data_IF_828795085109
#
_entry.id   IF_828795085109
#
_cell.length_a   1.000
_cell.length_b   1.000
_cell.length_c   1.000
_cell.angle_alpha   90.00
_cell.angle_beta   90.00
_cell.angle_gamma   90.00
#
_symmetry.space_group_name_H-M   'P 1'
#
loop_
_entity.id
_entity.type
_entity.pdbx_description
1 polymer ?
#
# COMPACT_ATOMS: atom_id res chain seq x y z
N UNK A 1 23.29 9.75 -9.01
CA UNK A 1 22.53 9.64 -8.55
C UNK A 1 22.43 9.57 -7.19
N UNK A 2 22.08 10.64 -6.58
CA UNK A 2 21.48 10.85 -5.50
C UNK A 2 20.80 9.66 -4.89
N UNK A 3 20.84 8.83 -3.97
CA UNK A 3 20.17 7.96 -3.04
C UNK A 3 18.66 8.34 -3.23
N UNK A 4 18.05 9.58 -2.49
CA UNK A 4 16.88 10.30 -3.08
C UNK A 4 16.64 9.89 -4.13
N UNK A 5 17.26 9.77 -5.17
CA UNK A 5 17.07 10.21 -6.92
C UNK A 5 16.78 8.66 -7.41
N UNK A 6 17.38 7.52 -6.61
CA UNK A 6 17.30 6.51 -6.58
C UNK A 6 16.20 5.53 -6.12
N UNK A 7 15.52 6.10 -4.78
CA UNK A 7 14.31 5.61 -3.96
C UNK A 7 13.22 5.86 -4.93
N UNK A 8 13.43 7.39 -5.10
CA UNK A 8 11.98 8.12 -6.21
C UNK A 8 12.03 7.24 -7.30
N UNK A 9 12.91 7.03 -8.28
CA UNK A 9 12.40 5.80 -9.42
C UNK A 9 12.22 4.93 -8.83
N UNK A 10 12.65 3.95 -8.25
CA UNK A 10 11.89 2.66 -7.40
C UNK A 10 10.60 2.73 -7.09
N UNK A 11 10.12 3.96 -6.46
CA UNK A 11 8.91 4.04 -6.43
C UNK A 11 7.86 4.59 -6.98
N UNK A 12 8.48 5.32 -8.43
CA UNK A 12 7.53 5.96 -9.12
C UNK A 12 7.41 5.00 -10.77
N UNK A 13 8.52 3.75 -10.82
CA UNK A 13 8.77 3.26 -11.85
C UNK A 13 8.62 1.63 -12.10
N UNK A 14 7.88 1.10 -10.91
CA UNK A 14 7.78 -0.07 -10.46
C UNK A 14 6.68 -0.68 -11.31
N UNK A 15 6.84 -1.64 -12.03
CA UNK A 15 5.47 -2.81 -12.39
C UNK A 15 4.67 -3.44 -11.51
N UNK A 16 5.25 -3.63 -10.49
CA UNK A 16 5.05 -4.34 -9.44
C UNK A 16 4.19 -3.11 -8.77
N UNK A 17 4.09 -1.75 -8.87
CA UNK A 17 3.22 -0.32 -8.04
C UNK A 17 2.03 -0.97 -8.67
N UNK A 18 1.89 -0.76 -10.48
CA UNK A 18 1.10 -0.82 -11.17
C UNK A 18 -0.07 -2.17 -11.05
N UNK A 19 0.77 -3.41 -10.66
CA UNK A 19 0.05 -4.40 -9.96
C UNK A 19 -0.62 -4.42 -8.96
N UNK A 20 0.47 -3.87 -7.79
CA UNK A 20 -0.42 -3.73 -6.61
C UNK A 20 -1.33 -2.79 -6.51
N UNK A 21 -1.67 -1.44 -7.64
CA UNK A 21 -2.82 -1.01 -7.65
C UNK A 21 -3.88 -1.66 -8.48
N UNK A 22 -3.97 -2.71 -9.71
CA UNK A 22 -4.75 -3.50 -9.61
C UNK A 22 -5.24 -4.82 -8.86
N UNK A 23 -4.81 -5.25 -8.17
CA UNK A 23 -4.70 -5.50 -7.11
C UNK A 23 -5.61 -5.04 -5.83
N UNK A 24 -5.90 -3.45 -5.76
CA UNK A 24 -6.72 -2.84 -5.14
C UNK A 24 -7.35 -2.46 -5.33
N UNK A 25 -7.57 -2.49 -6.55
CA UNK A 25 -9.03 -2.17 -7.73
C UNK A 25 -10.15 -3.09 -7.32
N UNK A 26 -9.23 -4.66 -8.01
CA UNK A 26 -9.82 -5.69 -7.71
C UNK A 26 -10.35 -6.02 -6.58
N UNK A 27 -9.77 -5.91 -5.00
CA UNK A 27 -10.52 -5.80 -3.83
C UNK A 27 -11.16 -5.17 -3.63
N UNK A 28 -11.43 -3.60 -3.98
CA UNK A 28 -12.64 -2.49 -3.84
C UNK A 28 -13.85 -2.74 -4.64
N UNK A 29 -13.37 -3.63 -5.97
CA UNK A 29 -14.76 -4.23 -6.67
C UNK A 29 -15.36 -5.21 -6.51
N UNK A 30 -14.71 -6.39 -5.55
CA UNK A 30 -14.89 -7.34 -5.32
C UNK A 30 -15.99 -7.14 -3.71
N UNK A 31 -15.46 -6.00 -2.78
CA UNK A 31 -16.16 -5.79 -1.71
C UNK A 31 -17.31 -4.91 -2.32
N UNK A 32 -17.34 -4.17 -3.30
CA UNK A 32 -18.13 -3.53 -3.65
C UNK A 32 -19.70 -4.59 -4.12
N UNK A 33 -19.53 -5.62 -4.50
CA UNK A 33 -20.08 -6.91 -4.94
C UNK A 33 -21.02 -7.67 -4.22
N UNK A 34 -20.19 -7.35 -2.85
CA UNK A 34 -20.68 -8.27 -1.69
C UNK A 34 -21.63 -7.29 -1.12
N UNK A 35 -21.31 -6.06 -0.50
CA UNK A 35 -22.42 -5.48 0.51
C UNK A 35 -22.66 -3.59 0.14
N UNK A 36 -21.69 -3.21 -1.28
CA UNK A 36 -22.27 -1.97 -1.96
C UNK A 36 -20.77 -1.25 -0.71
N UNK A 37 -20.98 0.36 -0.89
CA UNK A 37 -20.33 1.06 -0.39
C UNK A 37 -19.63 1.20 1.32
N UNK A 38 -20.49 0.23 2.02
CA UNK A 38 -20.07 -0.35 3.24
C UNK A 38 -18.82 -1.08 3.42
N UNK A 39 -18.97 -2.25 2.42
CA UNK A 39 -17.85 -3.01 2.50
C UNK A 39 -16.83 -2.68 1.88
N UNK A 40 -17.06 -1.37 0.57
CA UNK A 40 -16.16 -1.18 0.11
C UNK A 40 -15.02 -0.18 1.40
N UNK A 41 -15.94 0.55 2.43
CA UNK A 41 -15.27 1.42 3.42
C UNK A 41 -14.80 0.41 3.88
N UNK A 42 -15.13 -0.55 4.67
CA UNK A 42 -14.52 -1.82 5.55
C UNK A 42 -13.20 -1.98 5.03
N UNK A 43 -13.56 -2.69 3.80
CA UNK A 43 -12.17 -2.80 2.95
C UNK A 43 -10.76 -2.02 2.94
N UNK A 44 -10.97 -1.10 2.62
CA UNK A 44 -10.31 0.36 2.26
C UNK A 44 -9.85 0.79 3.88
N UNK A 45 -10.58 0.54 4.87
CA UNK A 45 -10.38 1.02 6.01
C UNK A 45 -9.41 0.21 6.53
N UNK A 46 -9.34 -1.16 6.55
CA UNK A 46 -8.67 -2.45 6.82
C UNK A 46 -7.42 -2.18 6.30
N UNK A 47 -7.42 -1.98 5.18
CA UNK A 47 -5.81 -1.56 4.06
C UNK A 47 -5.07 -0.49 4.31
N UNK A 48 -6.04 0.55 5.12
CA UNK A 48 -4.90 1.67 5.74
C UNK A 48 -4.31 1.05 7.00
N UNK A 49 -5.24 0.91 7.69
CA UNK A 49 -4.50 0.02 9.34
C UNK A 49 -3.53 -1.01 9.11
N UNK A 50 -3.28 -1.83 8.05
CA UNK A 50 -2.37 -2.59 7.23
C UNK A 50 -0.98 -1.88 7.11
N UNK A 51 -1.36 -1.10 6.15
CA UNK A 51 -0.23 -0.46 5.74
C UNK A 51 0.27 1.17 6.59
N UNK A 52 -0.57 1.29 7.51
CA UNK A 52 0.31 1.75 8.95
C UNK A 52 1.39 1.29 9.68
N UNK A 53 0.80 -0.49 10.22
CA UNK A 53 1.35 -1.02 11.06
C UNK A 53 2.85 -1.15 10.31
N UNK A 54 2.43 -1.73 8.96
CA UNK A 54 3.92 -2.21 8.01
C UNK A 54 4.73 -0.90 8.24
N UNK A 55 4.20 -0.07 7.73
CA UNK A 55 5.18 1.47 7.95
C UNK A 55 6.20 1.60 9.61
N UNK A 56 5.25 1.18 10.22
CA UNK A 56 5.32 2.01 11.75
C UNK A 56 6.29 0.62 12.22
N UNK A 57 6.33 -0.59 11.84
CA UNK A 57 7.31 -1.66 11.57
C UNK A 57 8.73 -1.59 10.87
N UNK A 58 8.82 -0.68 9.51
CA UNK A 58 9.32 -0.57 8.94
C UNK A 58 10.35 0.48 9.47
N UNK A 59 9.66 1.50 10.18
CA UNK A 59 10.58 2.64 10.98
C UNK A 59 11.54 2.20 12.03
N UNK A 60 10.68 1.41 12.74
CA UNK A 60 11.27 0.29 13.84
C UNK A 60 12.75 -0.23 13.54
N UNK A 61 12.65 -0.80 12.87
CA UNK A 61 13.86 -1.23 11.79
C UNK A 61 14.96 -0.51 11.86
N UNK A 62 14.40 0.19 10.92
CA UNK A 62 15.43 1.46 10.44
C UNK A 62 16.24 2.25 11.63
N UNK A 63 15.17 2.60 12.61
CA UNK A 63 15.60 2.84 13.97
C UNK A 63 16.87 1.65 14.78
N UNK A 64 16.89 0.50 14.39
CA UNK A 64 17.70 -0.70 15.36
C UNK A 64 18.69 -0.37 14.29
N UNK A 65 19.14 -0.22 13.36
CA UNK A 65 20.16 -0.10 12.14
C UNK A 65 20.92 0.82 11.90
N UNK A 66 20.22 2.10 13.12
CA UNK A 66 21.18 3.30 13.06
C UNK A 66 22.15 3.32 14.41
#
# INVERSE_FOLDING_TARGET
>A
MSYHESVLKKIESSQARQDERKELWSEISNAYEEGGIKEVESAVSKRMEELSLEFEHLLEKLERML
#
